data_IF_105790446086
#
_entry.id   IF_105790446086
#
_cell.length_a   1.000
_cell.length_b   1.000
_cell.length_c   1.000
_cell.angle_alpha   90.00
_cell.angle_beta   90.00
_cell.angle_gamma   90.00
#
_symmetry.space_group_name_H-M   'P 1'
#
loop_
_entity.id
_entity.type
_entity.pdbx_description
1 polymer ?
#
# COMPACT_ATOMS: atom_id res chain seq x y z
N UNK A 1 -44.17 71.39 7.02
CA UNK A 1 -42.64 70.92 7.21
C UNK A 1 -42.42 69.80 8.39
N UNK A 2 -42.18 68.70 7.51
CA UNK A 2 -41.96 67.17 8.29
C UNK A 2 -40.84 66.91 8.47
N UNK A 3 -40.16 67.19 9.51
CA UNK A 3 -38.70 66.47 10.29
C UNK A 3 -38.76 65.00 9.87
N UNK A 4 -38.27 64.20 8.93
CA UNK A 4 -37.89 63.07 9.06
C UNK A 4 -36.58 62.89 9.85
N UNK A 5 -36.65 62.10 10.67
CA UNK A 5 -35.50 61.69 12.16
C UNK A 5 -35.36 60.21 11.45
N UNK A 6 -34.24 60.08 10.44
CA UNK A 6 -33.38 58.84 10.21
C UNK A 6 -32.46 57.98 11.57
N UNK A 7 -32.82 56.79 11.72
CA UNK A 7 -32.09 56.23 12.80
C UNK A 7 -31.42 55.40 12.30
N UNK A 8 -30.17 55.66 12.86
CA UNK A 8 -28.99 54.93 12.13
C UNK A 8 -29.30 53.27 13.38
N UNK A 9 -29.25 52.40 12.70
CA UNK A 9 -29.07 50.86 12.94
C UNK A 9 -27.11 50.84 12.85
N UNK A 10 -26.93 50.55 13.97
CA UNK A 10 -25.07 50.20 14.57
C UNK A 10 -25.44 48.34 14.23
N UNK A 11 -24.69 48.15 13.54
CA UNK A 11 -24.94 46.93 13.21
C UNK A 11 -23.65 46.20 13.81
N UNK A 12 -23.22 45.56 15.06
CA UNK A 12 -21.91 45.34 15.33
C UNK A 12 -21.43 43.57 15.16
N UNK A 13 -20.57 43.52 14.00
CA UNK A 13 -19.95 42.09 13.41
C UNK A 13 -19.01 42.06 15.16
N UNK A 14 -19.64 40.90 15.41
CA UNK A 14 -19.06 39.87 16.46
C UNK A 14 -18.01 38.82 15.28
N UNK A 15 -16.78 39.83 15.56
CA UNK A 15 -15.99 38.99 14.92
C UNK A 15 -15.36 37.72 15.97
N UNK A 16 -15.57 36.64 15.81
CA UNK A 16 -15.53 34.94 16.02
C UNK A 16 -14.38 34.92 15.63
N UNK A 17 -12.98 35.05 16.46
CA UNK A 17 -11.83 34.43 16.39
C UNK A 17 -11.88 32.73 16.41
N UNK A 18 -12.04 31.99 15.28
CA UNK A 18 -11.83 30.42 15.14
C UNK A 18 -10.21 30.48 15.27
N UNK A 19 -9.20 30.05 16.81
CA UNK A 19 -8.64 29.96 16.86
C UNK A 19 -8.46 27.96 16.58
N UNK A 20 -8.08 27.92 15.16
CA UNK A 20 -7.99 26.48 14.67
C UNK A 20 -6.42 26.19 16.00
N UNK A 21 -6.66 24.67 17.09
CA UNK A 21 -6.00 24.35 17.31
C UNK A 21 -5.28 23.45 16.53
N UNK A 22 -3.70 24.40 16.57
CA UNK A 22 -3.06 23.69 15.82
C UNK A 22 -2.15 22.40 16.11
N UNK A 23 -2.55 21.71 14.80
CA UNK A 23 -2.28 19.89 15.05
C UNK A 23 -0.72 20.35 15.30
N UNK A 24 -0.61 19.81 16.25
CA UNK A 24 0.52 19.18 17.10
C UNK A 24 1.55 18.37 16.10
N UNK A 25 2.05 18.77 15.96
CA UNK A 25 3.45 18.46 14.46
C UNK A 25 4.17 17.28 14.98
N UNK A 26 3.74 16.27 16.32
CA UNK A 26 4.28 15.59 16.79
C UNK A 26 3.66 13.91 16.40
N UNK A 27 3.49 14.03 14.96
CA UNK A 27 3.19 13.02 14.32
C UNK A 27 3.31 12.23 13.22
N UNK A 28 4.86 12.67 12.74
CA UNK A 28 5.02 12.79 11.43
C UNK A 28 6.15 11.67 11.51
N UNK A 29 6.45 10.54 12.67
CA UNK A 29 7.14 9.58 12.72
C UNK A 29 6.14 8.39 12.73
N UNK A 30 4.76 8.12 12.88
CA UNK A 30 3.99 7.20 13.42
C UNK A 30 4.35 6.23 11.94
N UNK A 31 4.96 4.93 11.99
CA UNK A 31 4.25 4.13 10.95
C UNK A 31 3.05 3.80 10.69
N UNK A 32 2.43 3.93 9.45
CA UNK A 32 1.11 3.61 9.46
C UNK A 32 0.99 2.12 9.69
N UNK A 33 -0.29 0.99 10.20
CA UNK A 33 -0.59 0.57 10.15
C UNK A 33 -1.13 -0.27 8.91
N UNK A 34 -1.51 0.62 7.99
CA UNK A 34 -1.72 0.22 6.63
C UNK A 34 -1.81 1.28 5.52
N UNK A 35 -0.87 0.83 4.83
CA UNK A 35 -0.34 1.44 3.54
C UNK A 35 -1.22 1.25 1.94
N UNK A 36 -0.92 1.63 0.95
CA UNK A 36 -1.18 1.64 -0.34
C UNK A 36 -0.03 2.03 -1.35
N UNK A 37 -0.14 1.31 -2.40
CA UNK A 37 1.06 1.14 -3.11
C UNK A 37 0.73 1.00 -4.62
N UNK A 38 1.59 1.97 -5.10
CA UNK A 38 1.52 1.62 -6.61
C UNK A 38 1.71 0.42 -7.18
N UNK A 39 1.77 -0.53 -7.81
CA UNK A 39 2.14 -1.70 -8.76
C UNK A 39 1.82 -1.89 -9.89
N UNK A 40 3.21 -1.32 -10.93
CA UNK A 40 2.56 -1.31 -12.05
C UNK A 40 2.60 -0.12 -13.12
N UNK A 41 1.67 1.14 -12.17
CA UNK A 41 2.05 1.74 -12.88
C UNK A 41 2.39 3.26 -12.07
N UNK A 42 3.04 4.10 -13.38
CA UNK A 42 3.85 5.25 -12.90
C UNK A 42 2.55 6.21 -12.72
N UNK A 43 2.53 7.08 -12.38
CA UNK A 43 1.47 8.34 -11.83
C UNK A 43 1.43 9.03 -13.56
N UNK A 44 2.31 9.00 -14.43
CA UNK A 44 2.39 9.44 -15.89
C UNK A 44 2.80 8.12 -16.87
N UNK A 45 1.98 7.31 -17.11
CA UNK A 45 2.03 6.46 -18.28
C UNK A 45 2.20 6.53 -19.64
N UNK A 46 2.44 7.81 -19.55
CA UNK A 46 2.29 8.77 -21.19
C UNK A 46 3.29 8.71 -21.57
N UNK A 47 4.72 8.35 -20.97
CA UNK A 47 6.14 8.68 -22.13
C UNK A 47 6.04 7.54 -22.97
N UNK A 48 6.23 8.33 -24.32
CA UNK A 48 6.35 7.76 -25.68
C UNK A 48 7.35 7.07 -25.76
N UNK A 49 7.58 5.43 -26.11
CA UNK A 49 8.74 5.45 -26.21
C UNK A 49 9.76 4.12 -25.10
N UNK A 50 8.50 4.05 -24.39
CA UNK A 50 8.94 3.62 -23.49
C UNK A 50 9.06 2.19 -22.23
N UNK A 51 10.34 2.66 -21.55
CA UNK A 51 10.00 1.30 -20.50
C UNK A 51 8.61 1.21 -20.26
N UNK A 52 8.06 -0.37 -20.04
CA UNK A 52 6.98 -0.59 -19.66
C UNK A 52 6.91 -0.11 -18.16
N UNK A 53 5.71 0.22 -17.63
CA UNK A 53 5.76 0.52 -16.03
C UNK A 53 5.45 -0.47 -15.25
N UNK A 54 7.22 -0.95 -14.59
CA UNK A 54 7.91 -2.29 -14.41
C UNK A 54 8.31 -1.65 -12.97
N UNK A 55 7.22 -0.97 -12.19
CA UNK A 55 7.41 -0.19 -10.91
C UNK A 55 6.57 -0.56 -9.61
N UNK A 56 7.43 -0.70 -8.86
CA UNK A 56 6.60 -0.96 -7.14
C UNK A 56 6.89 0.49 -6.98
N UNK A 57 6.18 1.51 -6.30
CA UNK A 57 6.19 3.13 -5.76
C UNK A 57 5.35 3.46 -4.62
N UNK A 58 5.95 3.28 -3.00
CA UNK A 58 7.54 3.28 -3.32
C UNK A 58 8.00 1.81 -3.44
N UNK A 59 9.63 1.63 -3.80
CA UNK A 59 10.62 0.68 -3.75
C UNK A 59 10.74 0.32 -2.49
N UNK A 60 11.10 0.78 -0.51
CA UNK A 60 10.94 0.54 0.13
C UNK A 60 9.40 1.20 0.71
N UNK A 61 8.94 0.99 1.74
CA UNK A 61 8.35 1.39 2.71
C UNK A 61 8.16 0.57 3.79
N UNK A 62 7.49 0.99 5.25
CA UNK A 62 7.57 0.70 6.32
C UNK A 62 5.92 0.52 7.03
N UNK A 63 5.33 -0.44 7.35
CA UNK A 63 3.89 -0.67 7.88
C UNK A 63 4.38 -1.43 9.23
N UNK A 64 3.25 -0.99 10.18
CA UNK A 64 2.88 -1.07 11.45
C UNK A 64 1.97 -2.53 11.71
N UNK A 65 2.55 -3.68 12.90
CA UNK A 65 1.56 -4.41 13.83
C UNK A 65 1.01 -3.27 14.55
N UNK A 66 0.05 -3.35 15.09
CA UNK A 66 -0.35 -2.97 16.17
C UNK A 66 -1.66 -3.59 17.08
N UNK A 67 -1.40 -3.03 18.24
CA UNK A 67 -1.98 -3.82 19.24
C UNK A 67 -3.28 -2.98 19.41
N UNK A 68 -4.40 -3.44 19.78
CA UNK A 68 -5.96 -3.27 19.52
C UNK A 68 -6.48 -4.02 21.29
N UNK A 69 -6.90 -3.46 22.21
CA UNK A 69 -7.58 -3.76 23.52
C UNK A 69 -9.13 -3.80 23.37
N UNK A 70 -9.62 -5.17 23.42
CA UNK A 70 -10.73 -5.62 23.96
C UNK A 70 -11.34 -4.75 25.18
N UNK A 71 -12.62 -5.23 25.02
CA UNK A 71 -13.62 -4.79 26.20
C UNK A 71 -13.43 -5.31 26.89
N UNK A 72 -13.41 -7.03 26.93
CA UNK A 72 -12.45 -7.83 28.46
C UNK A 72 -11.03 -7.62 28.89
N UNK A 73 -10.49 -6.25 28.29
CA UNK A 73 -8.99 -6.42 28.35
C UNK A 73 -7.73 -6.98 27.70
N UNK A 74 -8.38 -8.10 27.06
CA UNK A 74 -7.54 -8.83 26.30
C UNK A 74 -6.74 -7.93 24.92
N UNK A 75 -5.51 -8.74 24.77
CA UNK A 75 -5.06 -7.79 23.61
C UNK A 75 -4.91 -8.64 22.86
N UNK A 76 -4.97 -7.92 21.16
CA UNK A 76 -4.80 -8.43 20.15
C UNK A 76 -3.84 -8.46 18.97
N UNK A 77 -3.44 -8.65 18.83
CA UNK A 77 -2.80 -7.74 17.52
C UNK A 77 -3.42 -8.16 16.33
N UNK A 78 -3.12 -6.82 15.87
CA UNK A 78 -4.26 -6.30 14.51
C UNK A 78 -2.75 -6.40 13.25
N UNK A 79 -2.91 -7.18 12.05
CA UNK A 79 -1.90 -7.21 11.02
C UNK A 79 -1.94 -5.85 10.51
N UNK A 80 -0.49 -5.59 10.42
CA UNK A 80 -0.47 -4.54 9.27
C UNK A 80 -0.38 -4.85 8.01
N UNK A 81 -1.00 -3.82 7.17
CA UNK A 81 -1.67 -3.86 6.10
C UNK A 81 -0.94 -3.38 4.59
N UNK A 82 -0.96 -4.45 3.06
CA UNK A 82 -0.38 -3.11 2.05
C UNK A 82 -1.19 -3.76 1.42
N UNK A 83 -1.79 -2.62 0.72
CA UNK A 83 -2.88 -2.19 -0.47
C UNK A 83 -2.20 -1.90 -1.73
N UNK A 84 -1.79 -2.68 -2.70
CA UNK A 84 -1.21 -2.71 -3.51
C UNK A 84 -2.84 -2.61 -5.03
N UNK A 85 -2.49 -1.51 -5.44
CA UNK A 85 -2.91 -0.69 -6.54
C UNK A 85 -2.50 -1.44 -7.95
N UNK A 86 -2.84 -2.22 -8.38
CA UNK A 86 -2.39 -3.19 -9.36
C UNK A 86 -2.51 -2.57 -10.85
N UNK A 87 -2.00 -2.21 -11.59
CA UNK A 87 -2.32 -1.51 -13.11
C UNK A 87 -1.63 -2.00 -14.33
N UNK A 88 -2.29 -3.06 -14.99
CA UNK A 88 -1.65 -4.17 -16.32
C UNK A 88 -1.70 -5.60 -15.67
N UNK A 89 -0.79 -5.97 -16.43
CA UNK A 89 -0.32 -7.10 -16.74
C UNK A 89 0.80 -7.63 -15.61
N UNK A 90 0.14 -7.51 -14.40
CA UNK A 90 1.22 -7.81 -13.29
C UNK A 90 0.80 -8.51 -12.14
N UNK A 91 1.29 -9.47 -11.34
CA UNK A 91 1.01 -10.50 -10.76
C UNK A 91 1.97 -10.53 -9.03
N UNK A 92 1.87 -9.84 -8.11
CA UNK A 92 2.22 -9.39 -6.85
C UNK A 92 2.38 -10.69 -5.95
N UNK A 93 3.83 -10.97 -5.66
CA UNK A 93 4.25 -12.66 -5.28
C UNK A 93 5.12 -11.98 -3.66
N UNK A 94 4.68 -12.22 -3.16
CA UNK A 94 5.29 -11.64 -1.38
C UNK A 94 5.61 -13.02 -0.79
N UNK A 95 7.81 -12.66 -0.80
CA UNK A 95 7.82 -13.78 -0.06
C UNK A 95 8.00 -13.63 1.59
N UNK A 96 8.33 -14.46 2.46
CA UNK A 96 8.88 -14.45 3.38
C UNK A 96 9.78 -13.72 4.34
N UNK A 97 9.65 -13.20 5.41
CA UNK A 97 11.00 -12.45 5.44
C UNK A 97 11.79 -13.40 5.78
N UNK A 98 13.30 -12.92 5.39
CA UNK A 98 14.70 -13.97 4.99
C UNK A 98 15.00 -13.78 3.69
N UNK A 99 13.64 -13.99 3.11
CA UNK A 99 14.11 -14.39 1.31
C UNK A 99 14.97 -13.26 0.62
N UNK A 100 16.37 -13.20 0.17
CA UNK A 100 16.70 -12.26 -0.65
C UNK A 100 16.23 -11.98 -1.83
N UNK A 101 16.64 -10.89 -2.54
CA UNK A 101 16.34 -11.10 -3.72
C UNK A 101 17.53 -11.42 -4.62
N UNK A 102 18.77 -11.86 -4.29
CA UNK A 102 19.73 -12.47 -4.99
C UNK A 102 19.18 -13.75 -5.29
N UNK A 103 18.92 -14.43 -4.09
CA UNK A 103 18.11 -15.34 -3.83
C UNK A 103 17.13 -15.95 -4.97
N UNK A 104 16.18 -15.42 -5.04
CA UNK A 104 14.88 -15.44 -6.24
C UNK A 104 15.73 -14.78 -7.77
N UNK A 105 16.69 -13.62 -7.83
CA UNK A 105 17.46 -14.15 -9.03
C UNK A 105 18.16 -15.14 -9.88
N UNK A 106 18.67 -16.03 -8.47
CA UNK A 106 19.34 -17.04 -8.85
C UNK A 106 18.54 -18.22 -9.87
N UNK A 107 17.02 -18.07 -9.53
CA UNK A 107 16.20 -19.59 -9.64
C UNK A 107 14.94 -18.22 -10.60
N UNK A 108 15.42 -17.53 -11.51
CA UNK A 108 14.83 -16.86 -12.90
C UNK A 108 15.13 -17.75 -13.69
N UNK A 109 14.35 -18.40 -14.06
CA UNK A 109 14.31 -19.52 -15.64
C UNK A 109 14.73 -18.31 -16.47
N UNK A 110 15.46 -19.28 -17.43
CA UNK A 110 16.18 -18.57 -19.03
C UNK A 110 15.08 -17.98 -19.76
N UNK A 111 13.65 -18.85 -19.61
CA UNK A 111 12.91 -18.63 -20.56
C UNK A 111 11.38 -18.51 -20.18
N UNK A 112 10.41 -18.41 -20.61
CA UNK A 112 9.14 -18.29 -19.96
C UNK A 112 8.77 -17.16 -19.16
N UNK A 113 7.03 -17.07 -19.16
CA UNK A 113 6.50 -15.98 -18.58
C UNK A 113 6.36 -15.48 -17.11
N UNK A 114 6.69 -16.34 -16.49
CA UNK A 114 6.96 -16.57 -15.15
C UNK A 114 8.01 -16.67 -14.21
N UNK A 115 8.61 -15.81 -12.85
CA UNK A 115 9.64 -16.28 -12.14
C UNK A 115 8.82 -17.64 -12.03
N UNK A 116 8.16 -18.35 -11.08
CA UNK A 116 7.44 -19.16 -10.48
C UNK A 116 8.46 -19.42 -9.81
N UNK A 117 9.31 -19.10 -8.51
CA UNK A 117 10.15 -19.96 -7.38
C UNK A 117 9.45 -19.29 -6.47
N UNK A 118 8.67 -20.57 -6.14
CA UNK A 118 7.72 -20.73 -5.06
C UNK A 118 8.30 -21.08 -3.73
N UNK A 119 9.58 -21.07 -3.59
CA UNK A 119 10.75 -21.51 -2.15
C UNK A 119 10.53 -20.18 -1.31
N UNK A 120 9.49 -20.26 0.24
CA UNK A 120 9.63 -19.23 0.71
C UNK A 120 8.41 -17.86 0.35
N UNK A 121 7.61 -18.47 -0.63
CA UNK A 121 6.51 -17.29 -1.23
C UNK A 121 5.45 -17.12 0.21
N UNK A 122 5.32 -16.21 0.70
CA UNK A 122 4.38 -16.25 1.76
C UNK A 122 2.81 -15.92 1.06
N UNK A 123 2.77 -15.28 0.27
CA UNK A 123 1.42 -14.80 -0.53
C UNK A 123 1.18 -14.16 -1.89
N UNK A 124 0.70 -15.03 -2.61
CA UNK A 124 0.45 -14.99 -3.97
C UNK A 124 -0.77 -13.61 -4.24
N UNK A 125 -0.57 -12.55 -5.19
CA UNK A 125 -2.10 -11.81 -5.67
C UNK A 125 -2.19 -12.50 -6.41
N UNK A 126 -3.74 -11.96 -7.22
CA UNK A 126 -4.83 -12.73 -7.77
C UNK A 126 -4.10 -12.24 -9.50
N UNK A 127 -3.89 -13.52 -10.25
CA UNK A 127 -3.20 -13.50 -11.40
C UNK A 127 -4.44 -12.79 -12.77
N UNK A 128 -4.25 -11.61 -13.45
CA UNK A 128 -4.98 -11.55 -14.62
C UNK A 128 -5.63 -12.41 -15.47
N UNK A 129 -7.11 -12.41 -15.50
CA UNK A 129 -7.57 -13.80 -16.13
C UNK A 129 -7.46 -14.89 -15.45
N UNK A 130 -7.66 -14.88 -14.28
CA UNK A 130 -7.47 -16.06 -13.40
C UNK A 130 -8.65 -16.16 -12.33
N UNK A 131 -9.73 -16.89 -12.28
CA UNK A 131 -10.25 -16.65 -10.76
C UNK A 131 -9.55 -16.91 -9.64
N UNK A 132 -9.45 -15.61 -8.75
CA UNK A 132 -9.18 -16.19 -7.10
C UNK A 132 -9.33 -17.51 -6.86
N UNK A 133 -8.89 -18.26 -6.12
CA UNK A 133 -8.25 -19.06 -5.17
C UNK A 133 -8.64 -18.90 -4.10
N UNK A 134 -8.95 -19.82 -2.77
CA UNK A 134 -8.79 -19.66 -1.60
C UNK A 134 -7.32 -19.69 -1.13
N UNK A 135 -6.51 -19.88 -1.47
CA UNK A 135 -4.99 -19.81 -1.54
C UNK A 135 -4.21 -18.49 -1.59
N UNK A 136 -5.44 -17.87 -2.60
CA UNK A 136 -4.80 -16.60 -3.37
C UNK A 136 -5.08 -15.03 -2.60
N UNK A 137 -4.73 -14.81 -1.49
CA UNK A 137 -4.71 -14.12 0.00
C UNK A 137 -4.98 -12.65 -0.94
N UNK A 138 -5.21 -12.17 -1.73
CA UNK A 138 -6.08 -10.64 -2.13
C UNK A 138 -7.11 -10.84 -2.19
N UNK A 139 -7.48 -9.36 -2.51
CA UNK A 139 -8.83 -8.91 -2.99
C UNK A 139 -9.45 -9.89 -4.20
N UNK A 140 -10.26 -10.60 -4.29
CA UNK A 140 -10.42 -11.36 -5.54
C UNK A 140 -11.04 -9.94 -6.37
N UNK A 141 -10.52 -9.85 -7.53
CA UNK A 141 -11.06 -8.84 -8.45
C UNK A 141 -12.53 -9.29 -9.23
N UNK A 142 -13.48 -8.48 -9.29
CA UNK A 142 -14.77 -8.70 -9.29
C UNK A 142 -14.71 -9.41 -11.08
N UNK A 143 -13.68 -9.60 -11.81
CA UNK A 143 -14.27 -10.42 -12.58
C UNK A 143 -12.44 -10.99 -13.20
N UNK A 144 -12.98 -12.20 -13.75
CA UNK A 144 -11.74 -12.81 -14.46
C UNK A 144 -10.86 -11.97 -15.61
N UNK A 145 -10.14 -11.45 -15.38
CA UNK A 145 -8.94 -10.65 -16.53
C UNK A 145 -8.88 -9.49 -15.88
N UNK A 146 -9.26 -8.88 -15.13
CA UNK A 146 -8.93 -7.67 -14.45
C UNK A 146 -7.75 -6.95 -14.25
N UNK A 147 -7.32 -6.33 -15.01
CA UNK A 147 -5.78 -5.84 -15.03
C UNK A 147 -5.50 -4.84 -13.97
N UNK A 148 -6.57 -4.21 -13.61
CA UNK A 148 -6.31 -2.90 -12.54
C UNK A 148 -7.45 -3.54 -11.45
N UNK A 149 -6.81 -3.59 -10.36
CA UNK A 149 -7.16 -3.99 -9.23
C UNK A 149 -6.41 -3.84 -7.90
N UNK A 150 -6.95 -4.48 -6.63
CA UNK A 150 -6.36 -4.22 -5.64
C UNK A 150 -5.46 -5.05 -4.59
N UNK A 151 -4.91 -5.91 -4.72
CA UNK A 151 -4.68 -6.90 -3.99
C UNK A 151 -4.29 -6.66 -2.43
N UNK A 152 -4.69 -6.78 -1.64
CA UNK A 152 -4.13 -6.85 -0.41
C UNK A 152 -3.85 -8.07 0.69
N UNK A 153 -2.70 -7.59 1.40
CA UNK A 153 -1.61 -8.48 1.86
C UNK A 153 -1.71 -8.10 3.27
N UNK A 154 -1.90 -9.18 4.74
CA UNK A 154 -1.93 -8.69 5.71
C UNK A 154 -0.55 -9.23 6.16
N UNK A 155 0.12 -8.23 6.88
CA UNK A 155 1.57 -9.09 7.92
C UNK A 155 1.09 -9.32 9.59
N UNK A 156 1.52 -10.48 10.13
CA UNK A 156 0.99 -11.11 11.68
C UNK A 156 2.70 -10.79 12.15
N UNK A 157 3.76 -10.58 11.56
CA UNK A 157 4.75 -11.09 12.43
C UNK A 157 5.81 -9.42 11.36
N UNK A 158 6.69 -9.29 12.73
CA UNK A 158 7.92 -8.53 12.42
C UNK A 158 8.61 -8.82 11.59
N UNK A 159 8.93 -8.07 10.01
CA UNK A 159 10.27 -8.56 9.38
C UNK A 159 10.70 -7.43 7.89
N UNK A 160 11.68 -8.43 7.41
CA UNK A 160 11.64 -7.41 5.94
C UNK A 160 11.18 -8.53 4.91
N UNK A 161 9.84 -8.23 4.30
CA UNK A 161 9.75 -9.01 2.86
C UNK A 161 9.89 -8.35 1.60
N UNK A 162 10.14 -9.27 0.84
CA UNK A 162 10.45 -9.06 -0.24
C UNK A 162 9.32 -8.76 -1.36
N UNK A 163 8.89 -8.05 -2.25
CA UNK A 163 7.86 -8.46 -3.16
C UNK A 163 8.14 -8.10 -3.99
N UNK A 164 7.99 -8.91 -5.44
CA UNK A 164 8.05 -8.81 -6.56
C UNK A 164 7.12 -9.02 -7.85
N UNK A 165 7.40 -8.36 -9.02
CA UNK A 165 6.35 -8.85 -10.02
C UNK A 165 6.97 -10.59 -10.02
N UNK A 166 5.39 -11.19 -10.28
CA UNK A 166 6.24 -12.89 -10.76
C UNK A 166 6.40 -12.97 -12.59
N UNK A 167 5.83 -11.73 -13.41
CA UNK A 167 5.94 -12.01 -14.33
C UNK A 167 7.40 -11.22 -14.85
N UNK A 168 7.72 -12.55 -15.45
CA UNK A 168 9.21 -12.58 -15.72
C UNK A 168 9.70 -11.36 -16.38
N UNK A 169 9.81 -10.69 -17.06
CA UNK A 169 10.11 -9.45 -17.78
C UNK A 169 10.24 -8.04 -17.02
N UNK A 170 9.08 -8.19 -15.96
CA UNK A 170 8.87 -7.12 -15.13
C UNK A 170 9.94 -7.09 -14.11
N UNK A 171 10.08 -8.93 -13.94
CA UNK A 171 11.43 -8.73 -12.50
C UNK A 171 12.33 -8.40 -12.97
N UNK A 172 12.95 -8.95 -14.16
CA UNK A 172 14.43 -8.82 -14.70
C UNK A 172 14.54 -7.42 -14.71
N UNK A 173 13.72 -6.26 -15.35
CA UNK A 173 13.56 -5.24 -15.51
C UNK A 173 13.64 -4.36 -13.82
N UNK A 174 13.89 -5.23 -13.33
CA UNK A 174 13.76 -4.45 -11.87
C UNK A 174 12.20 -4.39 -11.00
N UNK A 175 11.52 -4.15 -11.35
CA UNK A 175 10.40 -4.60 -10.93
C UNK A 175 9.85 -5.49 -9.53
N UNK A 176 10.40 -5.44 -8.07
CA UNK A 176 10.42 -5.26 -6.91
C UNK A 176 10.70 -4.48 -5.87
N UNK A 177 10.21 -4.60 -4.69
CA UNK A 177 10.43 -3.82 -3.51
C UNK A 177 10.16 -4.54 -2.10
N UNK A 178 10.73 -3.46 -1.03
CA UNK A 178 10.61 -3.86 0.08
C UNK A 178 9.45 -3.55 1.38
N UNK A 179 9.50 -4.44 1.85
CA UNK A 179 7.99 -4.44 3.17
C UNK A 179 8.61 -4.25 4.73
N UNK A 180 8.71 -3.60 5.25
CA UNK A 180 9.43 -3.37 6.58
C UNK A 180 8.34 -3.55 7.56
N UNK A 181 7.94 -4.33 7.78
CA UNK A 181 6.70 -4.69 8.72
C UNK A 181 7.75 -4.78 10.20
N UNK A 182 7.18 -3.77 10.64
CA UNK A 182 7.55 -3.18 12.32
C UNK A 182 6.83 -3.60 13.48
N UNK A 183 7.09 -3.99 15.07
CA UNK A 183 6.54 -4.40 15.69
C UNK A 183 5.80 -2.79 16.60
N UNK A 184 4.76 -2.71 16.77
CA UNK A 184 3.62 -1.35 17.02
C UNK A 184 4.37 -0.56 18.64
N UNK A 185 5.29 -1.31 19.25
CA UNK A 185 6.14 -1.25 20.34
C UNK A 185 7.41 -0.32 19.49
N UNK A 186 7.67 -0.67 18.52
CA UNK A 186 9.64 -0.10 18.02
C UNK A 186 9.56 1.38 18.14
N UNK A 187 8.34 2.35 18.26
CA UNK A 187 8.67 3.34 17.44
C UNK A 187 9.44 4.21 18.91
N UNK A 188 9.93 4.23 19.70
CA UNK A 188 11.06 4.65 21.25
C UNK A 188 11.92 4.83 20.34
#
# INVERSE_FOLDING_TARGET
>A
MKILRASAVAVSVLALSLSSPALKASDKDKTPAQITVAFGAGLNTAQPGNTPNHHIIPQEFRVRITKAKKLDGTVVFVPATVNFIVSGFHWPWVYNAGVTLDEVKAHVPAAGTFVNYDVGVFAKGVFPGTPPTFADRGTPPATSGDMNRTDSFGFSAPGRYLVICNVRGHFVDGMYAWINVVDGDDDN
#
